data_IF_767497202246
#
_entry.id   IF_767497202246
#
_cell.length_a   1.000
_cell.length_b   1.000
_cell.length_c   1.000
_cell.angle_alpha   90.00
_cell.angle_beta   90.00
_cell.angle_gamma   90.00
#
_symmetry.space_group_name_H-M   'P 1'
#
loop_
_entity.id
_entity.type
_entity.pdbx_description
1 polymer ?
#
# COMPACT_ATOMS: atom_id res chain seq x y z
N UNK A 1 3.47 7.47 -20.36
CA UNK A 1 4.71 7.94 -20.26
C UNK A 1 5.31 6.87 -18.83
N UNK A 2 6.32 5.87 -19.40
CA UNK A 2 7.22 5.24 -18.58
C UNK A 2 7.68 5.45 -17.64
N UNK A 3 7.18 5.45 -16.47
CA UNK A 3 7.92 5.72 -15.21
C UNK A 3 8.41 3.96 -14.39
N UNK A 4 9.00 3.92 -15.01
CA UNK A 4 9.91 2.53 -15.05
C UNK A 4 11.06 2.58 -13.87
N UNK A 5 10.28 2.24 -12.25
CA UNK A 5 11.32 2.77 -11.53
C UNK A 5 12.04 1.85 -11.10
N UNK A 6 12.12 0.38 -12.05
CA UNK A 6 12.80 -0.79 -11.73
C UNK A 6 14.45 -0.48 -11.79
N UNK A 7 15.00 0.60 -12.51
CA UNK A 7 16.26 1.12 -12.48
C UNK A 7 17.00 1.88 -11.06
N UNK A 8 15.89 1.95 -10.02
CA UNK A 8 16.66 2.18 -8.62
C UNK A 8 16.92 1.16 -7.68
N UNK A 9 17.86 1.41 -6.76
CA UNK A 9 17.94 0.51 -5.83
C UNK A 9 16.91 0.61 -4.68
N UNK A 10 16.46 -0.67 -4.06
CA UNK A 10 15.32 -1.34 -3.32
C UNK A 10 14.37 -0.01 -2.47
N UNK A 11 15.53 0.40 -1.70
CA UNK A 11 15.43 1.49 -0.89
C UNK A 11 14.56 2.66 -1.25
N UNK A 12 15.27 3.08 -2.34
CA UNK A 12 14.62 4.47 -3.18
C UNK A 12 13.22 4.11 -3.93
N UNK A 13 12.62 3.11 -3.98
CA UNK A 13 12.04 3.04 -4.85
C UNK A 13 10.66 2.65 -3.61
N UNK A 14 10.92 2.17 -2.50
CA UNK A 14 9.76 2.27 -1.62
C UNK A 14 9.61 3.61 -0.88
N UNK A 15 10.58 4.49 -0.94
CA UNK A 15 10.43 5.83 -0.84
C UNK A 15 9.62 6.84 -1.84
N UNK A 16 10.06 6.40 -2.79
CA UNK A 16 9.22 7.16 -4.27
C UNK A 16 7.76 6.77 -3.99
N UNK A 17 7.71 5.65 -3.83
CA UNK A 17 6.20 4.97 -3.71
C UNK A 17 5.46 5.66 -2.49
N UNK A 18 5.77 6.02 -1.68
CA UNK A 18 5.35 6.64 -0.89
C UNK A 18 5.13 8.26 -0.89
N UNK A 19 5.95 9.00 -1.56
CA UNK A 19 6.14 9.93 -2.05
C UNK A 19 4.71 10.41 -3.01
N UNK A 20 5.07 9.43 -4.25
CA UNK A 20 3.76 9.45 -5.50
C UNK A 20 2.20 8.98 -4.51
N UNK A 21 2.38 8.23 -3.83
CA UNK A 21 0.65 8.20 -2.89
C UNK A 21 0.29 9.01 -2.17
N UNK A 22 0.96 10.12 -1.41
CA UNK A 22 1.01 11.29 -1.03
C UNK A 22 0.46 12.43 -1.61
N UNK A 23 1.29 12.55 -2.94
CA UNK A 23 1.21 13.59 -4.45
C UNK A 23 -0.03 12.86 -4.88
N UNK A 24 -0.43 11.69 -5.02
CA UNK A 24 -1.73 11.43 -5.65
C UNK A 24 -3.11 11.45 -4.76
N UNK A 25 -2.83 11.36 -3.43
CA UNK A 25 -4.07 11.92 -2.40
C UNK A 25 -4.28 13.85 -2.84
N UNK A 26 -3.07 14.16 -2.63
CA UNK A 26 -3.14 15.90 -2.70
C UNK A 26 -3.52 16.22 -3.83
N UNK A 27 -3.63 15.64 -5.21
CA UNK A 27 -3.63 15.58 -6.36
C UNK A 27 -5.19 15.47 -6.71
N UNK A 28 -5.56 14.27 -6.27
CA UNK A 28 -7.01 13.81 -6.49
C UNK A 28 -7.42 14.76 -5.81
N UNK A 29 -6.99 15.26 -4.72
CA UNK A 29 -8.48 16.04 -4.32
C UNK A 29 -8.08 17.69 -3.89
N UNK A 30 -7.11 18.32 -4.53
CA UNK A 30 -6.74 19.56 -5.05
C UNK A 30 -6.48 20.32 -6.37
N UNK A 31 -5.97 19.45 -7.42
CA UNK A 31 -5.74 19.25 -8.55
C UNK A 31 -7.18 19.29 -9.81
N UNK A 32 -7.33 20.11 -10.40
CA UNK A 32 -8.19 19.90 -11.41
C UNK A 32 -7.99 19.25 -12.43
N UNK A 33 -6.52 19.15 -12.62
CA UNK A 33 -5.63 18.30 -13.87
C UNK A 33 -5.29 16.79 -13.30
N UNK A 34 -5.92 16.59 -12.10
CA UNK A 34 -5.42 14.91 -12.05
C UNK A 34 -6.23 14.03 -12.63
N UNK A 35 -5.63 13.12 -13.60
CA UNK A 35 -6.14 12.08 -14.18
C UNK A 35 -5.96 10.46 -13.63
N UNK A 36 -6.99 9.95 -13.47
CA UNK A 36 -6.60 8.02 -13.13
C UNK A 36 -6.79 7.72 -14.03
N UNK A 37 -6.32 6.73 -14.60
CA UNK A 37 -7.20 5.70 -15.48
C UNK A 37 -7.58 4.66 -15.11
N UNK A 38 -8.58 3.81 -15.76
CA UNK A 38 -9.24 2.89 -15.06
C UNK A 38 -8.13 1.43 -14.48
N UNK A 39 -7.13 1.41 -15.46
CA UNK A 39 -6.32 0.15 -15.81
C UNK A 39 -5.29 1.13 -14.12
N UNK A 40 -5.13 1.44 -14.22
CA UNK A 40 -4.03 2.60 -12.69
C UNK A 40 -5.11 2.53 -11.98
N UNK A 41 -6.51 2.59 -11.56
CA UNK A 41 -6.63 2.23 -10.41
C UNK A 41 -7.18 0.71 -10.15
N UNK A 42 -7.63 -0.16 -10.77
CA UNK A 42 -7.33 -1.51 -10.36
C UNK A 42 -6.15 -2.03 -10.60
N UNK A 43 -5.03 -1.42 -10.61
CA UNK A 43 -4.01 -2.06 -10.83
C UNK A 43 -3.45 -1.55 -8.77
N UNK A 44 -3.66 -0.03 -8.32
CA UNK A 44 -4.42 0.15 -6.92
C UNK A 44 -4.79 -0.44 -6.30
N UNK A 45 -6.29 -1.13 -6.81
CA UNK A 45 -6.91 -1.87 -6.00
C UNK A 45 -6.72 -3.23 -5.75
N UNK A 46 -5.78 -4.28 -6.52
CA UNK A 46 -5.18 -5.09 -6.66
C UNK A 46 -4.24 -4.97 -5.58
N UNK A 47 -3.28 -4.05 -5.81
CA UNK A 47 -2.39 -3.81 -4.30
C UNK A 47 -2.58 -3.64 -3.08
N UNK A 48 -3.76 -2.79 -2.91
CA UNK A 48 -4.18 -2.68 -1.78
C UNK A 48 -4.94 -4.13 -1.03
N UNK A 49 -5.31 -4.66 -2.00
CA UNK A 49 -5.97 -6.45 -1.52
C UNK A 49 -5.16 -7.48 -0.85
N UNK A 50 -3.86 -7.61 -1.73
CA UNK A 50 -2.87 -8.00 -1.36
C UNK A 50 -2.46 -7.81 0.11
N UNK A 51 -1.92 -6.24 0.28
CA UNK A 51 -2.06 -5.34 1.43
C UNK A 51 -2.59 -6.17 2.54
N UNK A 52 -4.04 -5.56 2.21
CA UNK A 52 -4.86 -5.81 3.14
C UNK A 52 -4.80 -7.30 3.36
N UNK A 53 -4.86 -8.48 2.78
CA UNK A 53 -4.71 -9.88 3.16
C UNK A 53 -3.47 -9.88 3.85
N UNK A 54 -2.30 -9.57 3.77
CA UNK A 54 -1.23 -9.75 4.66
C UNK A 54 -0.95 -9.00 6.11
N UNK A 55 -1.64 -7.84 5.91
CA UNK A 55 -1.97 -7.31 7.56
C UNK A 55 -2.74 -8.27 8.24
N UNK A 56 -3.93 -9.02 7.72
CA UNK A 56 -4.82 -9.28 8.31
C UNK A 56 -4.53 -10.40 8.64
N UNK A 57 -3.84 -11.26 7.90
CA UNK A 57 -3.11 -12.89 8.68
C UNK A 57 -2.26 -12.50 9.89
N UNK A 58 -1.16 -11.40 9.57
CA UNK A 58 -0.44 -10.70 10.99
C UNK A 58 -1.19 -10.62 11.68
N UNK A 59 -2.11 -9.74 12.10
CA UNK A 59 -3.24 -9.54 13.24
C UNK A 59 -3.62 -10.75 13.72
N UNK A 60 -4.26 -11.71 12.62
CA UNK A 60 -4.41 -12.80 13.20
C UNK A 60 -4.20 -13.65 13.84
N UNK A 61 -2.62 -13.96 13.72
CA UNK A 61 -1.82 -14.50 14.63
C UNK A 61 -1.31 -13.71 15.64
N UNK A 62 -1.09 -12.61 15.13
CA UNK A 62 -0.70 -11.78 16.85
C UNK A 62 -1.84 -11.83 17.94
N UNK A 63 -3.13 -11.69 17.54
CA UNK A 63 -4.29 -12.19 18.16
C UNK A 63 -4.26 -13.40 18.92
N UNK A 64 -4.41 -14.26 18.20
CA UNK A 64 -4.30 -15.57 19.10
C UNK A 64 -2.61 -15.99 19.49
N UNK A 65 -1.88 -15.73 19.51
CA UNK A 65 -0.52 -15.50 20.60
C UNK A 65 -1.01 -15.00 21.76
N UNK A 66 -1.44 -13.27 21.92
CA UNK A 66 -1.99 -13.03 23.07
C UNK A 66 -3.34 -13.43 23.87
N UNK A 67 -4.37 -14.39 22.99
CA UNK A 67 -4.73 -15.24 23.43
C UNK A 67 -4.23 -16.18 24.09
N UNK A 68 -3.56 -16.94 23.61
CA UNK A 68 -2.94 -18.21 23.98
C UNK A 68 -1.66 -17.23 25.62
N UNK A 69 -1.35 -16.50 25.15
CA UNK A 69 -0.75 -15.82 26.71
C UNK A 69 -1.62 -15.87 27.93
N UNK A 70 -3.11 -14.83 27.57
CA UNK A 70 -3.76 -14.20 28.38
C UNK A 70 -4.86 -15.89 29.20
N UNK A 71 -4.95 -16.90 28.28
CA UNK A 71 -5.32 -17.96 28.66
C UNK A 71 -4.32 -18.42 29.79
N UNK A 72 -3.30 -18.98 29.88
CA UNK A 72 -2.13 -19.42 30.60
C UNK A 72 -1.58 -18.89 31.94
N UNK A 73 -2.09 -17.63 31.82
CA UNK A 73 -2.18 -17.23 33.60
C UNK A 73 -3.34 -17.28 34.34
#
# INVERSE_FOLDING_TARGET
MKTDLSHLPANKRRELDRVVQKDAYVKARYSKHYRISKDELEWLGQHVEELGQAVHDVCKKRIAELRSQALQV
#
